data_IF_613348696996
#
_entry.id   IF_613348696996
#
_cell.length_a   1.000
_cell.length_b   1.000
_cell.length_c   1.000
_cell.angle_alpha   90.00
_cell.angle_beta   90.00
_cell.angle_gamma   90.00
#
_symmetry.space_group_name_H-M   'P 1'
#
loop_
_entity.id
_entity.type
_entity.pdbx_description
1 polymer ?
#
# COMPACT_ATOMS: atom_id res chain seq x y z
N UNK A 1 -23.83 -1.65 0.59
CA UNK A 1 -22.93 -2.21 1.33
C UNK A 1 -23.16 -1.54 3.00
N UNK A 2 -23.05 -2.57 3.84
CA UNK A 2 -23.32 -2.47 5.33
C UNK A 2 -22.44 -2.04 5.56
N UNK A 3 -22.71 -0.95 7.09
CA UNK A 3 -21.43 -0.29 7.20
C UNK A 3 -20.39 -1.19 8.01
N UNK A 4 -19.37 -1.52 7.49
CA UNK A 4 -18.21 -2.08 8.03
C UNK A 4 -17.59 -1.54 9.48
N UNK A 5 -16.84 -1.85 10.18
CA UNK A 5 -16.00 -2.08 11.36
C UNK A 5 -14.61 -2.15 11.27
N UNK A 6 -13.59 -1.29 11.75
CA UNK A 6 -12.82 -0.73 12.07
C UNK A 6 -12.17 -2.20 12.46
N UNK A 7 -11.38 -2.95 11.76
CA UNK A 7 -10.68 -4.16 12.77
C UNK A 7 -9.68 -3.73 13.61
N UNK A 8 -9.66 -4.05 15.13
CA UNK A 8 -9.20 -3.71 15.95
C UNK A 8 -7.46 -3.93 16.34
N UNK A 9 -7.00 -4.73 15.83
CA UNK A 9 -5.95 -5.67 15.46
C UNK A 9 -5.42 -4.74 14.60
N UNK A 10 -5.36 -5.08 13.27
CA UNK A 10 -5.03 -3.93 12.20
C UNK A 10 -5.41 -2.75 11.93
N UNK A 11 -6.53 -1.79 12.47
CA UNK A 11 -6.84 -0.60 12.26
C UNK A 11 -7.44 -0.54 10.90
N UNK A 12 -7.34 -1.26 10.20
CA UNK A 12 -8.52 -1.26 8.94
C UNK A 12 -9.77 -1.18 8.74
N UNK A 13 -10.39 -0.76 7.98
CA UNK A 13 -11.91 -1.08 8.13
C UNK A 13 -12.24 -2.96 6.74
N UNK A 14 -12.90 -3.30 7.72
CA UNK A 14 -13.20 -4.89 7.48
C UNK A 14 -14.15 -4.84 6.30
N UNK A 15 -14.14 -6.26 5.34
CA UNK A 15 -14.98 -5.97 4.83
C UNK A 15 -15.41 -7.63 4.31
N UNK A 16 -16.69 -8.06 4.22
CA UNK A 16 -17.25 -9.53 4.05
C UNK A 16 -17.49 -9.41 2.27
N UNK A 17 -16.83 -10.45 1.95
CA UNK A 17 -16.87 -10.98 0.61
C UNK A 17 -18.22 -11.64 0.30
N UNK A 18 -19.65 -11.08 -0.56
CA UNK A 18 -20.27 -11.56 -0.47
C UNK A 18 -20.49 -13.04 -1.68
N UNK A 19 -21.20 -13.54 -2.24
CA UNK A 19 -21.27 -14.39 -2.93
C UNK A 19 -22.16 -13.90 -4.80
N UNK A 20 -22.28 -12.47 -4.54
CA UNK A 20 -22.75 -11.72 -5.56
C UNK A 20 -21.85 -11.27 -6.60
N UNK A 21 -21.76 -11.81 -7.86
CA UNK A 21 -21.22 -11.09 -8.97
C UNK A 21 -22.16 -10.46 -9.50
N UNK A 22 -20.80 -9.43 -10.53
CA UNK A 22 -21.73 -8.57 -11.29
C UNK A 22 -21.01 -8.52 -12.24
N UNK A 23 -21.87 -8.11 -14.01
CA UNK A 23 -21.13 -7.56 -14.39
C UNK A 23 -21.55 -6.11 -14.91
N UNK A 24 -20.09 -5.22 -15.22
CA UNK A 24 -20.23 -3.52 -15.20
C UNK A 24 -19.54 -3.63 -16.30
N UNK A 25 -19.61 -2.54 -17.46
CA UNK A 25 -18.70 -1.59 -18.33
C UNK A 25 -17.19 -1.18 -17.79
N UNK A 26 -15.86 -1.31 -18.43
CA UNK A 26 -15.11 -1.24 -17.79
C UNK A 26 -14.53 0.51 -17.73
N UNK A 27 -15.15 1.00 -18.28
CA UNK A 27 -15.43 2.47 -18.50
C UNK A 27 -15.99 2.83 -17.00
N UNK A 28 -17.36 1.78 -16.69
CA UNK A 28 -17.48 2.66 -15.53
C UNK A 28 -17.23 2.14 -13.81
N UNK A 29 -15.98 1.57 -14.21
CA UNK A 29 -14.68 1.46 -13.25
C UNK A 29 -14.61 2.22 -12.73
N UNK A 30 -14.61 3.35 -11.73
CA UNK A 30 -13.87 4.28 -10.93
C UNK A 30 -12.24 4.64 -10.69
N UNK A 31 -12.37 3.51 -9.75
CA UNK A 31 -10.66 3.01 -9.03
C UNK A 31 -11.09 0.99 -8.55
N UNK A 32 -9.96 0.90 -8.17
CA UNK A 32 -9.42 -0.64 -8.14
C UNK A 32 -9.06 -0.49 -6.57
N UNK A 33 -9.26 -1.12 -5.47
CA UNK A 33 -8.99 -1.29 -4.52
C UNK A 33 -8.31 -2.70 -3.88
N UNK A 34 -7.50 -1.90 -3.40
CA UNK A 34 -6.61 -3.21 -2.72
C UNK A 34 -6.72 -3.82 -1.15
N UNK A 35 -8.16 -4.77 -1.53
CA UNK A 35 -7.97 -5.70 0.07
C UNK A 35 -7.57 -6.95 0.18
N UNK A 36 -7.10 -7.16 0.86
CA UNK A 36 -6.09 -7.96 2.16
C UNK A 36 -6.85 -8.85 2.31
N UNK A 37 -6.44 -10.18 2.86
CA UNK A 37 -6.93 -11.25 3.44
C UNK A 37 -6.92 -11.01 5.59
N UNK A 38 -8.13 -10.69 6.04
CA UNK A 38 -8.43 -10.96 7.26
C UNK A 38 -7.02 -12.16 8.03
N UNK A 39 -6.40 -12.16 8.11
CA UNK A 39 -6.01 -13.53 7.93
C UNK A 39 -5.38 -13.92 9.82
N UNK A 40 -5.39 -12.63 10.46
CA UNK A 40 -5.68 -12.82 12.23
C UNK A 40 -7.19 -13.17 12.53
N UNK A 41 -8.00 -12.64 11.85
CA UNK A 41 -9.48 -13.13 12.30
C UNK A 41 -10.05 -14.93 12.03
N UNK A 42 -9.04 -15.04 11.08
CA UNK A 42 -9.24 -16.45 10.36
C UNK A 42 -8.13 -17.62 10.79
N UNK A 43 -7.13 -16.79 11.58
CA UNK A 43 -6.66 -17.61 12.35
C UNK A 43 -4.98 -18.55 11.60
N UNK A 44 -5.08 -17.86 10.08
CA UNK A 44 -4.55 -18.26 8.78
C UNK A 44 -3.08 -18.75 9.47
N UNK A 45 -2.64 -20.14 9.28
CA UNK A 45 -1.68 -20.88 9.40
C UNK A 45 -0.59 -20.67 8.39
N UNK A 46 0.97 -19.96 9.24
CA UNK A 46 2.07 -20.13 8.03
C UNK A 46 2.29 -21.29 8.20
N UNK A 47 2.57 -21.89 7.23
CA UNK A 47 3.02 -23.34 6.55
C UNK A 47 4.26 -23.30 5.56
N UNK A 48 5.75 -23.82 5.82
CA UNK A 48 6.93 -23.43 5.06
C UNK A 48 6.55 -24.61 4.35
N UNK A 49 5.89 -24.42 3.13
CA UNK A 49 5.37 -25.37 2.26
C UNK A 49 6.05 -24.55 0.90
N UNK A 50 6.46 -23.47 0.46
CA UNK A 50 7.08 -23.43 -0.87
C UNK A 50 7.79 -23.50 -1.37
N UNK A 51 8.02 -24.35 -2.20
CA UNK A 51 9.82 -24.55 -2.46
C UNK A 51 10.15 -22.96 -3.41
N UNK A 52 11.36 -22.72 -2.74
CA UNK A 52 11.98 -21.15 -3.55
C UNK A 52 12.26 -21.58 -5.17
N UNK A 53 12.07 -20.77 -6.27
CA UNK A 53 12.40 -20.55 -7.44
C UNK A 53 13.59 -19.97 -7.07
N UNK A 54 15.22 -20.50 -7.28
CA UNK A 54 16.08 -19.25 -7.80
C UNK A 54 16.57 -19.45 -9.16
N UNK A 55 17.06 -18.59 -10.34
CA UNK A 55 17.30 -19.02 -11.53
C UNK A 55 16.58 -19.77 -12.06
N UNK A 56 15.19 -20.22 -12.44
CA UNK A 56 14.78 -21.22 -12.44
C UNK A 56 14.86 -22.58 -12.00
N UNK A 57 15.99 -22.75 -11.16
CA UNK A 57 16.04 -24.09 -10.71
C UNK A 57 15.13 -24.24 -8.89
N UNK A 58 14.41 -25.30 -8.73
CA UNK A 58 14.03 -25.80 -7.59
C UNK A 58 14.75 -25.64 -6.26
N UNK A 59 14.87 -24.93 -5.71
CA UNK A 59 15.62 -24.78 -4.16
C UNK A 59 15.02 -25.41 -2.83
N UNK A 60 16.17 -26.08 -1.87
CA UNK A 60 15.54 -26.48 -0.88
C UNK A 60 14.90 -26.08 -0.09
N UNK A 61 15.06 -24.41 0.22
CA UNK A 61 14.39 -23.42 0.71
C UNK A 61 13.61 -23.45 0.65
N UNK A 62 12.47 -23.76 1.64
CA UNK A 62 11.16 -23.71 2.15
C UNK A 62 11.05 -22.28 2.80
N UNK A 63 10.04 -21.44 2.07
CA UNK A 63 9.50 -20.13 2.20
C UNK A 63 8.43 -20.06 3.68
N UNK A 64 8.21 -19.85 4.22
CA UNK A 64 6.61 -19.48 5.09
C UNK A 64 5.75 -18.73 4.18
N UNK A 65 4.51 -19.74 4.05
CA UNK A 65 3.42 -19.27 2.99
C UNK A 65 2.04 -19.58 4.08
N UNK A 66 1.45 -18.53 3.78
CA UNK A 66 -0.06 -18.71 4.71
C UNK A 66 -0.70 -19.43 3.99
N UNK A 67 -1.20 -20.36 4.73
CA UNK A 67 -2.54 -21.10 4.26
C UNK A 67 -3.69 -20.56 4.54
N UNK A 68 -4.36 -19.85 3.87
CA UNK A 68 -5.99 -19.33 4.18
C UNK A 68 -6.72 -20.27 4.29
N UNK A 69 -7.73 -19.86 5.55
CA UNK A 69 -8.30 -20.77 5.81
C UNK A 69 -10.00 -20.16 5.39
N UNK A 70 -10.29 -19.02 5.47
CA UNK A 70 -11.85 -18.87 5.50
C UNK A 70 -11.38 -16.96 3.72
N UNK A 71 -12.43 -17.55 3.07
CA UNK A 71 -12.10 -16.81 1.91
C UNK A 71 -13.06 -15.33 1.64
N UNK A 72 -13.46 -15.21 2.88
CA UNK A 72 -14.87 -14.06 3.06
C UNK A 72 -14.29 -12.81 3.76
N UNK A 73 -13.38 -12.81 4.35
CA UNK A 73 -13.24 -11.61 5.53
C UNK A 73 -11.91 -10.72 4.97
N UNK A 74 -12.38 -9.63 4.62
CA UNK A 74 -10.92 -8.70 4.34
C UNK A 74 -11.11 -7.60 4.95
N UNK A 75 -9.82 -7.08 4.88
CA UNK A 75 -9.40 -5.58 5.27
C UNK A 75 -9.00 -4.41 4.23
N UNK A 76 -9.28 -3.04 4.15
CA UNK A 76 -8.61 -2.48 3.26
C UNK A 76 -7.41 -2.03 3.62
N UNK A 77 -6.58 -2.10 2.55
CA UNK A 77 -5.05 -1.31 2.55
C UNK A 77 -5.53 0.00 2.80
N UNK A 78 -5.37 0.43 3.66
CA UNK A 78 -6.11 2.64 3.90
C UNK A 78 -4.98 3.36 3.60
N UNK A 79 -3.55 2.32 3.80
CA UNK A 79 -2.41 3.22 2.77
C UNK A 79 -1.75 2.80 1.45
N UNK A 80 -2.68 2.26 0.80
CA UNK A 80 -2.39 2.07 -0.61
C UNK A 80 -2.46 3.34 -1.08
N UNK A 81 -0.82 3.35 -2.16
CA UNK A 81 -0.79 4.52 -2.75
C UNK A 81 -1.15 4.63 -4.26
N UNK A 82 -2.02 3.58 -4.36
CA UNK A 82 -2.89 3.88 -5.53
C UNK A 82 -4.61 3.76 -5.22
N UNK A 83 -5.01 4.78 -5.99
CA UNK A 83 -6.31 5.87 -5.54
C UNK A 83 -6.09 6.31 -4.68
N UNK A 84 -5.52 6.96 -3.48
CA UNK A 84 -5.38 6.68 -2.39
C UNK A 84 -6.65 7.74 -1.40
N UNK A 85 -7.38 8.91 -3.04
CA UNK A 85 -8.80 9.41 -1.73
C UNK A 85 -9.48 8.24 -2.05
N UNK A 86 -9.85 7.61 -3.06
CA UNK A 86 -10.68 6.55 -2.72
C UNK A 86 -10.71 5.25 -1.35
N UNK A 87 -9.59 5.23 -1.65
CA UNK A 87 -9.04 4.20 -0.44
C UNK A 87 -8.91 5.36 1.36
N UNK A 88 -8.97 6.15 1.31
CA UNK A 88 -9.38 7.11 2.58
C UNK A 88 -10.76 6.95 2.35
N UNK A 89 -11.60 7.40 1.32
CA UNK A 89 -13.01 7.39 1.44
C UNK A 89 -13.65 6.95 2.23
N UNK A 90 -13.66 5.31 1.53
CA UNK A 90 -13.73 4.07 1.75
C UNK A 90 -13.55 3.43 2.91
N UNK A 91 -12.29 3.94 3.86
CA UNK A 91 -11.57 3.25 4.88
C UNK A 91 -12.42 4.37 6.07
N UNK A 92 -12.97 5.53 5.85
CA UNK A 92 -13.54 6.24 6.80
C UNK A 92 -13.07 6.60 8.18
N UNK A 93 -11.81 6.53 7.97
CA UNK A 93 -11.19 6.51 9.26
C UNK A 93 -10.78 7.74 9.67
N UNK A 94 -10.57 8.28 10.74
CA UNK A 94 -10.50 9.63 11.72
C UNK A 94 -8.90 9.29 11.76
N UNK A 95 -8.31 10.30 10.23
CA UNK A 95 -7.30 10.87 9.80
C UNK A 95 -6.77 12.46 10.38
N UNK A 96 -6.69 12.32 11.85
CA UNK A 96 -6.16 13.37 12.44
C UNK A 96 -4.99 14.00 11.56
N UNK A 97 -4.74 15.11 11.23
CA UNK A 97 -3.95 15.98 10.08
C UNK A 97 -2.59 16.11 11.06
N UNK A 98 -1.76 15.32 10.12
CA UNK A 98 -0.10 15.73 11.20
C UNK A 98 0.60 17.20 10.59
N UNK A 99 0.67 17.87 12.60
CA UNK A 99 1.32 18.99 12.47
C UNK A 99 2.43 19.39 11.44
N UNK A 100 2.88 20.25 11.38
CA UNK A 100 4.56 21.01 10.90
C UNK A 100 5.42 20.39 11.92
N UNK A 101 5.26 20.70 13.10
CA UNK A 101 6.23 20.71 14.36
C UNK A 101 6.01 19.01 14.47
N UNK A 102 5.18 18.25 14.47
CA UNK A 102 4.78 16.43 14.14
C UNK A 102 5.34 15.81 13.44
N UNK A 103 5.84 16.74 12.15
CA UNK A 103 6.59 16.80 10.86
C UNK A 103 7.81 16.21 11.48
N UNK A 104 8.42 17.23 11.85
CA UNK A 104 9.95 17.84 12.37
C UNK A 104 10.23 17.00 13.53
N UNK A 105 9.34 16.38 14.12
CA UNK A 105 9.51 15.59 15.53
C UNK A 105 9.57 14.10 15.05
N UNK A 106 9.14 13.76 14.20
CA UNK A 106 9.19 12.48 13.12
C UNK A 106 10.47 12.22 12.39
N UNK A 107 10.73 13.40 11.67
CA UNK A 107 12.24 13.30 10.66
C UNK A 107 13.33 13.48 11.52
N UNK A 108 13.68 14.20 13.08
CA UNK A 108 14.50 13.99 14.02
C UNK A 108 14.73 12.71 14.35
N UNK A 109 13.51 11.92 14.72
CA UNK A 109 13.77 10.76 15.41
C UNK A 109 13.87 9.54 14.20
N UNK A 110 13.48 9.89 13.13
CA UNK A 110 14.26 9.13 12.11
C UNK A 110 15.93 9.12 11.91
N UNK A 111 16.15 10.88 11.58
CA UNK A 111 17.76 10.99 11.45
C UNK A 111 18.64 9.67 12.99
N UNK A 112 18.07 10.57 13.85
CA UNK A 112 18.45 9.80 15.47
C UNK A 112 18.69 7.88 15.19
N UNK A 113 17.92 7.45 14.85
CA UNK A 113 17.15 5.91 14.83
C UNK A 113 18.35 5.42 13.86
N UNK A 114 18.89 6.11 12.47
CA UNK A 114 19.36 5.75 11.65
C UNK A 114 21.24 6.03 11.63
N UNK A 115 21.17 6.62 12.95
CA UNK A 115 22.25 7.00 13.90
C UNK A 115 23.54 8.60 12.86
N UNK A 116 22.43 9.23 12.27
CA UNK A 116 22.91 10.23 11.72
C UNK A 116 22.70 11.46 12.62
N UNK A 117 24.53 12.06 13.09
CA UNK A 117 24.73 12.85 14.21
C UNK A 117 24.09 14.52 13.64
N UNK A 118 24.39 14.48 12.50
CA UNK A 118 24.71 15.97 11.74
C UNK A 118 24.04 15.98 10.93
N UNK A 119 22.76 16.55 10.81
CA UNK A 119 22.44 17.18 9.27
C UNK A 119 23.48 17.90 8.13
N UNK A 120 23.73 17.00 6.98
CA UNK A 120 24.37 18.07 6.32
C UNK A 120 24.06 19.48 5.89
N UNK A 121 24.91 20.45 5.74
CA UNK A 121 24.69 21.78 5.75
C UNK A 121 23.58 22.11 4.83
N UNK A 122 22.33 23.09 4.68
CA UNK A 122 21.50 23.20 3.42
C UNK A 122 22.12 23.55 2.59
N UNK A 123 23.24 24.80 3.36
CA UNK A 123 24.23 25.58 2.48
C UNK A 123 24.40 25.08 0.93
N UNK A 124 24.35 24.01 0.80
CA UNK A 124 25.21 23.29 -0.84
C UNK A 124 24.19 22.94 -1.66
N UNK A 125 22.64 22.95 -1.72
CA UNK A 125 21.98 22.44 -2.91
C UNK A 125 21.54 23.88 -3.28
N UNK A 126 22.46 24.47 -4.14
CA UNK A 126 22.45 25.36 -5.52
C UNK A 126 20.81 24.66 -6.03
N UNK A 127 19.92 25.66 -6.32
CA UNK A 127 18.80 25.31 -7.31
C UNK A 127 19.27 24.79 -8.23
N UNK A 128 19.02 23.25 -8.02
CA UNK A 128 19.40 22.63 -9.54
C UNK A 128 18.41 23.03 -10.63
N UNK A 129 18.87 23.75 -11.49
CA UNK A 129 18.52 24.29 -13.22
C UNK A 129 17.51 23.53 -13.24
N UNK A 130 16.26 23.20 -13.16
CA UNK A 130 14.94 23.03 -13.59
C UNK A 130 14.89 23.68 -14.86
N UNK A 131 15.68 23.59 -16.09
CA UNK A 131 15.26 23.77 -17.23
C UNK A 131 13.71 22.73 -17.12
N UNK A 132 12.99 23.33 -17.54
CA UNK A 132 11.55 22.95 -17.99
C UNK A 132 11.93 22.08 -19.36
N UNK A 133 11.98 21.12 -18.95
CA UNK A 133 12.12 19.95 -20.04
C UNK A 133 10.64 20.41 -21.16
N UNK A 134 10.57 21.22 -22.02
CA UNK A 134 9.52 21.32 -22.83
C UNK A 134 9.40 19.77 -23.68
N UNK A 135 7.97 19.15 -23.59
CA UNK A 135 8.06 17.76 -24.19
C UNK A 135 8.24 18.38 -25.55
N UNK A 136 9.47 17.85 -26.43
CA UNK A 136 9.50 17.96 -27.80
C UNK A 136 8.45 16.40 -28.37
N UNK A 137 7.30 17.08 -29.12
CA UNK A 137 6.15 16.04 -29.16
C UNK A 137 6.84 15.88 -30.71
N UNK A 138 7.96 14.61 -31.31
CA UNK A 138 8.24 14.23 -32.15
C UNK A 138 6.72 13.47 -32.73
N UNK A 139 6.73 14.35 -33.81
CA UNK A 139 5.11 14.09 -34.90
C UNK A 139 5.71 12.58 -35.89
N UNK A 140 5.89 11.82 -35.00
CA UNK A 140 6.35 10.22 -36.03
C UNK A 140 4.49 10.11 -35.95
N UNK A 141 4.51 9.54 -37.26
CA UNK A 141 3.24 8.78 -37.60
C UNK A 141 3.28 7.52 -37.35
N UNK A 142 2.26 6.96 -36.44
CA UNK A 142 1.99 5.45 -36.49
C UNK A 142 1.46 4.81 -37.55
N UNK A 143 1.99 3.85 -38.37
CA UNK A 143 2.18 3.37 -39.37
C UNK A 143 1.27 2.03 -38.49
#
# INVERSE_FOLDING_TARGET
MERSRVHPFYGMRQFVKTNQTRSVQSDAIKATLNLQHDCHSAQCQVASTKSTRIERLNTTIKTPKVTHREDHKFILNSASLHAPEVHRRLAELEITPVTPEQWLDACQAGLENWGVTTVPDHAGLQPEDTQARSPDISSTPIV
#
